data_IF_200982007535
#
_entry.id   IF_200982007535
#
_cell.length_a   1.000
_cell.length_b   1.000
_cell.length_c   1.000
_cell.angle_alpha   90.00
_cell.angle_beta   90.00
_cell.angle_gamma   90.00
#
_symmetry.space_group_name_H-M   'P 1'
#
loop_
_entity.id
_entity.type
_entity.pdbx_description
1 polymer ?
#
# COMPACT_ATOMS: atom_id res chain seq x y z
N UNK A 1 6.56 -8.93 -1.79
CA UNK A 1 7.46 -7.87 -2.43
C UNK A 1 7.14 -6.59 -2.77
N UNK A 2 7.21 -5.45 -1.87
CA UNK A 2 6.45 -4.28 -2.31
C UNK A 2 7.00 -3.71 -3.77
N UNK A 3 6.33 -3.40 -4.45
CA UNK A 3 6.32 -2.77 -5.90
C UNK A 3 6.23 -1.23 -5.81
N UNK A 4 7.34 -0.67 -5.80
CA UNK A 4 7.00 1.06 -5.77
C UNK A 4 6.18 1.84 -6.95
N UNK A 5 5.74 2.63 -6.88
CA UNK A 5 5.01 3.11 -7.61
C UNK A 5 5.58 3.82 -9.17
N UNK A 6 5.20 3.27 -9.73
CA UNK A 6 5.60 3.64 -11.86
C UNK A 6 4.60 3.28 -12.43
N UNK A 7 4.96 3.78 -14.14
CA UNK A 7 4.01 3.58 -14.65
C UNK A 7 3.71 1.86 -14.98
N UNK A 8 4.43 0.57 -15.22
CA UNK A 8 4.53 -0.22 -15.47
C UNK A 8 3.52 -1.30 -14.10
N UNK A 9 4.24 -0.59 -12.98
CA UNK A 9 3.25 -1.49 -11.65
C UNK A 9 1.72 -1.00 -11.54
N UNK A 10 1.44 0.21 -12.05
CA UNK A 10 0.09 1.21 -12.32
C UNK A 10 -0.60 0.26 -13.53
N UNK A 11 0.18 -0.07 -14.06
CA UNK A 11 -0.76 -0.83 -15.36
C UNK A 11 -1.16 -2.42 -15.12
N UNK A 12 -0.35 -2.69 -14.36
CA UNK A 12 -0.77 -4.48 -13.57
C UNK A 12 -1.59 -3.96 -12.60
N UNK A 13 -1.43 -3.00 -11.66
CA UNK A 13 -2.84 -2.69 -10.76
C UNK A 13 -4.19 -2.59 -11.82
N UNK A 14 -4.29 -2.04 -12.68
CA UNK A 14 -5.58 -1.63 -13.52
C UNK A 14 -6.21 -2.75 -14.17
N UNK A 15 -4.99 -3.58 -14.66
CA UNK A 15 -5.20 -5.12 -15.36
C UNK A 15 -5.41 -5.99 -14.10
N UNK A 16 -5.48 -5.94 -12.75
CA UNK A 16 -5.60 -6.54 -11.95
C UNK A 16 -4.69 -7.71 -11.55
N UNK A 17 -3.37 -7.42 -11.41
CA UNK A 17 -2.48 -8.53 -11.49
C UNK A 17 -1.95 -8.15 -9.87
N UNK A 18 -2.23 -6.91 -9.48
CA UNK A 18 -1.98 -6.53 -8.13
C UNK A 18 -3.07 -6.52 -7.05
N UNK A 19 -3.25 -7.29 -6.04
CA UNK A 19 -4.27 -7.17 -5.35
C UNK A 19 -4.33 -5.88 -4.23
N UNK A 20 -3.48 -5.39 -3.87
CA UNK A 20 -2.90 -4.29 -2.53
C UNK A 20 -2.77 -2.87 -3.54
N UNK A 21 -3.06 -2.28 -3.15
CA UNK A 21 -2.25 -0.57 -3.39
C UNK A 21 -2.13 0.00 -2.04
N UNK A 22 -1.17 0.59 -2.37
CA UNK A 22 -0.68 1.33 -1.03
C UNK A 22 -0.65 3.05 -1.29
N UNK A 23 -1.36 3.58 -0.38
CA UNK A 23 -1.23 4.82 -0.03
C UNK A 23 -1.13 5.44 1.01
N UNK A 24 -0.66 7.16 1.16
CA UNK A 24 -0.16 7.83 2.02
C UNK A 24 -1.36 8.71 2.23
N UNK A 25 -2.04 9.16 3.83
CA UNK A 25 -2.79 10.11 3.86
C UNK A 25 -2.69 11.39 3.65
N UNK A 26 -1.32 11.96 3.48
CA UNK A 26 -0.66 13.08 2.98
C UNK A 26 -0.26 13.11 1.47
N UNK A 27 -0.56 11.97 1.01
CA UNK A 27 -0.45 11.93 -0.26
C UNK A 27 -1.29 11.07 -1.40
N UNK A 28 -1.86 12.01 -2.42
CA UNK A 28 -2.90 11.86 -3.52
C UNK A 28 -2.23 10.46 -4.25
N UNK A 29 -1.22 10.50 -3.99
CA UNK A 29 -0.49 9.07 -4.87
C UNK A 29 -0.18 8.32 -4.15
N UNK A 30 -0.32 7.11 -4.58
CA UNK A 30 -0.22 5.84 -3.99
C UNK A 30 1.56 5.73 -4.08
N UNK A 31 2.14 5.25 -3.07
CA UNK A 31 3.37 4.83 -2.80
C UNK A 31 3.69 4.11 -3.77
N UNK A 32 2.98 2.88 -3.59
CA UNK A 32 3.52 1.38 -4.35
C UNK A 32 1.83 0.60 -4.57
N UNK A 33 2.55 -0.76 -5.04
CA UNK A 33 1.33 -1.80 -5.20
C UNK A 33 1.64 -3.27 -4.60
N UNK A 34 1.63 -4.05 -4.03
CA UNK A 34 1.73 -5.04 -3.76
C UNK A 34 0.29 -6.22 -3.88
N UNK A 35 0.84 -7.88 -4.33
CA UNK A 35 0.19 -9.21 -3.55
C UNK A 35 -0.69 -9.01 -2.70
N UNK A 36 -0.56 -8.47 -1.66
CA UNK A 36 -1.39 -8.73 -0.03
C UNK A 36 -0.55 -9.94 0.26
N UNK A 37 0.42 -10.25 0.11
CA UNK A 37 0.99 -11.40 0.57
C UNK A 37 1.40 -11.41 2.24
N UNK A 38 1.58 -12.27 3.30
CA UNK A 38 1.93 -11.43 4.45
C UNK A 38 3.19 -10.91 4.03
N UNK A 39 4.15 -11.67 3.77
CA UNK A 39 5.13 -10.65 3.72
C UNK A 39 5.81 -9.43 3.02
N UNK A 40 4.49 -8.33 2.28
CA UNK A 40 4.50 -7.75 2.25
C UNK A 40 3.91 -6.86 2.90
N UNK A 41 3.08 -7.17 4.08
CA UNK A 41 2.88 -6.47 5.29
C UNK A 41 3.65 -6.26 6.14
N UNK A 42 4.78 -7.37 6.18
CA UNK A 42 6.06 -6.92 7.19
C UNK A 42 6.94 -6.32 6.51
N UNK A 43 6.90 -5.50 5.71
CA UNK A 43 7.82 -5.05 4.49
C UNK A 43 7.21 -3.46 4.86
N UNK A 44 6.35 -3.26 4.53
CA UNK A 44 5.48 -1.83 4.66
C UNK A 44 5.33 -1.66 6.27
N UNK A 45 5.18 -2.81 7.11
CA UNK A 45 5.41 -2.32 8.49
C UNK A 45 6.91 -1.53 8.77
N UNK A 46 8.06 -2.36 8.35
CA UNK A 46 8.85 -1.77 8.47
C UNK A 46 9.49 -0.33 7.71
N UNK A 47 8.69 -0.14 7.04
CA UNK A 47 9.42 0.75 5.87
C UNK A 47 8.79 2.01 6.46
N UNK A 48 7.36 1.78 6.82
CA UNK A 48 6.16 3.29 7.59
C UNK A 48 7.19 3.26 8.90
N UNK A 49 7.78 2.26 9.62
CA UNK A 49 8.48 2.69 10.60
C UNK A 49 9.73 3.51 10.66
N UNK A 50 10.16 3.00 9.30
CA UNK A 50 11.64 3.63 9.32
C UNK A 50 11.81 5.17 8.48
N UNK A 51 10.27 5.51 7.50
CA UNK A 51 10.03 6.75 7.11
C UNK A 51 9.51 7.42 8.38
N UNK A 52 9.67 7.34 9.61
CA UNK A 52 9.22 8.20 11.24
C UNK A 52 7.96 8.53 11.31
N UNK A 53 6.99 8.04 10.83
CA UNK A 53 5.75 7.82 11.19
C UNK A 53 5.67 7.45 12.44
N UNK A 54 5.14 8.40 13.01
CA UNK A 54 5.21 8.25 15.34
C UNK A 54 4.08 7.35 15.32
N UNK A 55 3.08 7.26 14.58
CA UNK A 55 1.74 6.20 14.44
C UNK A 55 1.51 5.38 13.39
N UNK A 56 2.37 4.32 13.20
CA UNK A 56 2.13 3.10 11.98
C UNK A 56 0.63 2.51 12.01
N UNK A 57 -0.35 3.67 11.53
CA UNK A 57 -1.91 2.75 11.38
C UNK A 57 -1.60 2.56 9.99
N UNK A 58 -1.61 0.93 9.56
CA UNK A 58 -2.31 0.54 8.24
C UNK A 58 -3.62 0.26 8.31
N UNK A 59 -4.37 1.28 8.01
CA UNK A 59 -5.59 1.37 7.27
C UNK A 59 -5.67 0.49 6.39
N UNK A 60 -6.17 -0.80 6.17
CA UNK A 60 -6.89 -1.77 5.35
C UNK A 60 -7.98 -1.86 5.33
N UNK A 61 -8.52 -1.22 3.50
CA UNK A 61 -9.65 -1.31 3.18
C UNK A 61 -9.96 -2.02 2.02
N UNK A 62 -10.63 -3.10 2.42
CA UNK A 62 -10.90 -3.97 1.21
C UNK A 62 -12.20 -3.32 0.26
N UNK A 63 -11.90 -3.67 -1.55
CA UNK A 63 -13.01 -3.17 -1.59
C UNK A 63 -13.82 -4.45 -2.53
N UNK A 64 -14.95 -4.21 -3.31
CA UNK A 64 -15.63 -5.28 -3.67
C UNK A 64 -15.13 -5.93 -4.72
N UNK A 65 -13.71 -5.48 -5.42
CA UNK A 65 -13.65 -5.86 -6.73
C UNK A 65 -12.43 -7.13 -6.23
N UNK A 66 -12.51 -7.56 -4.92
CA UNK A 66 -11.32 -8.46 -4.02
C UNK A 66 -10.08 -7.78 -4.34
N UNK A 67 -9.93 -6.69 -3.95
CA UNK A 67 -8.98 -5.70 -4.11
C UNK A 67 -8.84 -4.98 -2.46
N UNK A 68 -7.20 -4.47 -2.66
CA UNK A 68 -7.32 -3.57 -1.10
C UNK A 68 -6.72 -2.59 -1.51
N UNK A 69 -6.91 -1.58 -0.50
CA UNK A 69 -6.27 -0.18 -0.12
C UNK A 69 -5.84 0.06 1.13
N UNK A 70 -4.72 -0.38 1.29
CA UNK A 70 -3.64 0.10 2.34
C UNK A 70 -3.01 1.13 2.37
N UNK A 71 -3.64 1.66 3.21
CA UNK A 71 -3.17 3.51 3.96
C UNK A 71 -2.23 3.64 4.78
N UNK A 72 -1.10 3.67 5.07
CA UNK A 72 -0.31 4.07 5.35
C UNK A 72 0.11 5.71 6.42
N UNK A 73 -0.68 5.67 7.78
CA UNK A 73 -0.73 6.53 8.44
C UNK A 73 -2.32 6.72 9.16
N UNK A 74 -2.27 7.40 10.33
CA UNK A 74 -3.73 7.68 11.13
C UNK A 74 -3.45 9.13 10.81
N UNK A 75 -4.29 10.05 10.42
CA UNK A 75 -4.42 10.94 10.85
C UNK A 75 -5.47 11.18 12.78
N UNK A 76 -4.43 11.82 13.52
CA UNK A 76 -5.07 11.79 14.93
C UNK A 76 -6.59 11.46 15.16
#
# INVERSE_FOLDING_TARGET
>A
MIYPYGNATQTRWDRGEFKVQLKLPDNPRPMGFCDGSPEDVAELLSIAEAEGAEDVKIHKKHLKSGREVWTLGGPD
#
